data_IF_543624668452
#
_entry.id   IF_543624668452
#
_cell.length_a   1.000
_cell.length_b   1.000
_cell.length_c   1.000
_cell.angle_alpha   90.00
_cell.angle_beta   90.00
_cell.angle_gamma   90.00
#
_symmetry.space_group_name_H-M   'P 1'
#
loop_
_entity.id
_entity.type
_entity.pdbx_description
1 polymer ?
#
# COMPACT_ATOMS: atom_id res chain seq x y z
N UNK A 1 17.93 29.22 17.63
CA UNK A 1 17.48 29.66 16.50
C UNK A 1 18.86 30.10 15.27
N UNK A 2 19.45 29.23 15.13
CA UNK A 2 20.58 29.29 13.91
C UNK A 2 20.56 28.03 13.48
N UNK A 3 19.84 26.89 14.03
CA UNK A 3 19.63 25.83 13.04
C UNK A 3 18.04 26.30 12.19
N UNK A 4 17.07 26.75 12.57
CA UNK A 4 16.04 26.96 11.77
C UNK A 4 16.46 28.10 10.69
N UNK A 5 17.63 28.67 10.66
CA UNK A 5 18.13 29.40 9.22
C UNK A 5 18.40 28.01 8.41
N UNK A 6 19.27 27.29 9.00
CA UNK A 6 19.91 26.08 8.12
C UNK A 6 18.84 25.38 7.70
N UNK A 7 17.94 25.08 8.47
CA UNK A 7 16.84 23.99 7.79
C UNK A 7 15.83 24.89 6.71
N UNK A 8 15.66 26.19 6.94
CA UNK A 8 14.85 27.39 5.85
C UNK A 8 15.88 27.52 4.38
N UNK A 9 17.33 27.38 4.75
CA UNK A 9 18.42 27.08 3.72
C UNK A 9 18.30 26.32 3.26
N UNK A 10 18.51 24.92 3.66
CA UNK A 10 18.44 23.65 2.96
C UNK A 10 16.71 23.61 1.75
N UNK A 11 15.85 23.73 2.40
CA UNK A 11 14.72 23.75 1.86
C UNK A 11 14.91 24.59 0.23
N UNK A 12 15.40 25.84 0.71
CA UNK A 12 15.79 26.85 -0.06
C UNK A 12 16.41 26.08 -1.37
N UNK A 13 17.09 25.97 -0.82
CA UNK A 13 18.63 24.61 -2.06
C UNK A 13 17.81 24.09 -2.45
N UNK A 14 17.14 22.89 -2.29
CA UNK A 14 16.22 21.69 -2.68
C UNK A 14 15.15 21.81 -3.67
N UNK A 15 15.20 23.43 -3.75
CA UNK A 15 13.75 23.85 -4.39
C UNK A 15 12.72 23.18 -4.55
N UNK A 16 12.30 23.15 -2.38
CA UNK A 16 10.93 22.63 -2.17
C UNK A 16 10.36 23.64 -1.75
N UNK A 17 9.42 24.26 -2.64
CA UNK A 17 8.77 25.54 -2.33
C UNK A 17 7.23 25.60 -2.02
N UNK A 18 6.43 24.57 -2.00
CA UNK A 18 4.86 24.30 -1.16
C UNK A 18 5.18 23.34 -0.53
N UNK A 19 4.43 23.37 0.94
CA UNK A 19 3.70 22.52 1.68
C UNK A 19 5.14 21.76 2.41
N UNK A 20 6.17 21.99 2.62
CA UNK A 20 7.31 21.66 2.88
C UNK A 20 6.96 21.39 4.75
N UNK A 21 7.45 20.09 4.91
CA UNK A 21 7.59 19.54 6.44
C UNK A 21 9.25 19.28 6.75
N UNK A 22 9.42 19.94 7.69
CA UNK A 22 10.73 20.31 8.59
C UNK A 22 10.36 19.81 10.50
N UNK A 23 11.38 19.14 10.46
CA UNK A 23 11.53 18.74 12.12
C UNK A 23 13.10 18.92 12.63
N UNK A 24 13.18 19.74 13.99
CA UNK A 24 14.62 20.36 14.47
C UNK A 24 14.10 19.10 15.73
N UNK A 25 14.54 18.09 16.15
CA UNK A 25 14.50 17.38 17.15
C UNK A 25 16.19 17.75 18.11
N UNK A 26 16.40 18.05 19.25
CA UNK A 26 17.03 18.78 20.19
C UNK A 26 16.80 17.92 22.04
N UNK A 27 17.96 17.47 22.35
CA UNK A 27 17.63 17.39 23.70
C UNK A 27 17.76 18.12 24.68
N UNK A 28 16.59 17.99 25.55
CA UNK A 28 15.92 18.95 26.64
C UNK A 28 15.57 17.94 27.84
N UNK A 29 16.81 17.98 28.52
CA UNK A 29 16.88 17.28 29.88
C UNK A 29 15.27 17.35 30.40
N UNK A 30 14.47 16.79 30.95
CA UNK A 30 13.54 17.01 32.09
C UNK A 30 12.25 17.63 31.70
N UNK A 31 12.56 17.80 30.38
CA UNK A 31 11.96 18.83 29.68
C UNK A 31 10.80 18.65 28.54
N UNK A 32 9.66 17.90 28.14
CA UNK A 32 9.13 18.19 26.72
C UNK A 32 8.78 19.32 26.27
N UNK A 33 9.16 19.73 25.01
CA UNK A 33 8.56 21.05 24.77
C UNK A 33 8.91 20.33 23.10
N UNK A 34 7.33 21.40 22.44
CA UNK A 34 6.89 21.33 21.40
C UNK A 34 6.30 22.43 20.80
N UNK A 35 6.79 22.72 19.54
CA UNK A 35 6.74 24.24 19.06
C UNK A 35 6.51 24.06 17.82
N UNK A 36 5.20 24.40 17.30
CA UNK A 36 5.17 24.31 15.79
C UNK A 36 5.03 26.08 14.91
N UNK A 37 5.97 25.80 14.17
CA UNK A 37 5.92 27.20 12.79
C UNK A 37 5.09 26.60 12.20
N UNK A 38 4.32 27.83 11.38
CA UNK A 38 3.64 27.37 9.73
C UNK A 38 3.88 29.09 9.11
N UNK A 39 4.22 28.53 7.67
CA UNK A 39 4.28 29.67 6.79
C UNK A 39 2.70 29.48 6.00
N UNK A 40 2.83 30.70 5.24
CA UNK A 40 1.12 31.13 4.49
C UNK A 40 1.03 30.16 3.46
N UNK A 41 1.72 29.08 3.34
CA UNK A 41 1.84 28.33 2.12
C UNK A 41 1.48 26.74 2.31
N UNK A 42 0.96 26.30 3.86
CA UNK A 42 1.13 25.52 4.41
C UNK A 42 2.23 24.59 4.82
N UNK A 43 3.36 25.33 3.99
CA UNK A 43 4.96 24.67 4.92
C UNK A 43 4.28 24.57 6.62
N UNK A 44 5.34 23.79 7.52
CA UNK A 44 5.43 23.28 8.76
C UNK A 44 6.86 22.73 9.24
N UNK A 45 7.33 23.86 10.05
CA UNK A 45 8.67 23.38 10.68
C UNK A 45 8.47 23.22 11.95
N UNK A 46 8.28 22.01 12.62
CA UNK A 46 8.10 21.59 14.27
C UNK A 46 9.83 21.80 14.57
N UNK A 47 9.56 22.04 16.08
CA UNK A 47 10.50 22.12 17.19
C UNK A 47 10.02 21.28 18.34
N UNK A 48 11.18 19.91 18.52
CA UNK A 48 10.67 19.13 19.91
C UNK A 48 12.26 19.48 20.42
N UNK A 49 11.81 19.34 21.69
CA UNK A 49 12.94 18.97 23.10
C UNK A 49 12.65 17.14 23.55
N UNK A 50 13.29 16.65 23.65
CA UNK A 50 13.21 15.45 23.65
C UNK A 50 14.21 15.20 24.98
N UNK A 51 13.49 14.21 25.86
CA UNK A 51 14.56 13.67 27.21
C UNK A 51 14.44 12.05 26.91
N UNK A 52 16.18 11.29 26.25
CA UNK A 52 15.69 9.94 26.06
C UNK A 52 15.44 9.13 27.54
N UNK A 53 14.94 9.98 28.67
CA UNK A 53 14.95 9.18 29.91
C UNK A 53 13.37 9.55 30.42
N UNK A 54 12.79 10.66 29.56
CA UNK A 54 11.18 10.24 29.92
C UNK A 54 10.56 9.47 29.18
N UNK A 55 9.01 9.61 29.32
CA UNK A 55 8.10 8.29 28.68
C UNK A 55 8.22 8.33 27.13
N UNK A 56 7.79 6.72 26.62
CA UNK A 56 8.00 6.57 25.41
C UNK A 56 6.91 7.41 24.74
N UNK A 57 6.07 8.10 25.04
CA UNK A 57 4.95 9.61 24.39
C UNK A 57 5.87 9.89 23.39
N UNK A 58 6.78 10.56 24.47
CA UNK A 58 7.19 11.76 23.59
C UNK A 58 7.96 11.62 22.28
N UNK A 59 8.47 9.78 22.22
CA UNK A 59 9.10 9.71 20.94
C UNK A 59 7.67 9.07 19.66
N UNK A 60 6.71 9.28 20.25
CA UNK A 60 5.52 8.50 19.77
C UNK A 60 5.14 10.10 18.91
N UNK A 61 5.24 10.84 19.21
CA UNK A 61 4.79 12.52 18.63
C UNK A 61 5.90 12.77 17.61
N UNK A 62 6.85 12.34 17.96
CA UNK A 62 8.13 12.62 17.07
C UNK A 62 7.98 11.85 15.42
N UNK A 63 7.98 10.62 15.73
CA UNK A 63 7.44 9.39 14.42
C UNK A 63 6.46 10.13 13.75
N UNK A 64 4.81 10.10 14.78
CA UNK A 64 3.98 11.04 14.12
C UNK A 64 4.06 12.35 12.84
N UNK A 65 4.91 12.75 13.57
CA UNK A 65 5.70 14.07 12.79
C UNK A 65 6.81 13.94 11.45
N UNK A 66 7.61 12.90 11.85
CA UNK A 66 8.69 12.24 10.83
C UNK A 66 7.10 11.80 9.83
N UNK A 67 6.50 11.10 10.13
CA UNK A 67 5.39 10.30 9.09
C UNK A 67 4.48 11.22 8.46
N UNK A 68 4.30 12.44 9.08
CA UNK A 68 3.29 13.60 8.26
C UNK A 68 4.38 14.63 7.13
N UNK A 69 5.71 14.07 7.74
CA UNK A 69 6.56 15.20 6.83
C UNK A 69 6.69 14.23 5.57
N UNK A 70 6.44 12.44 5.14
CA UNK A 70 6.74 11.94 4.07
C UNK A 70 5.44 11.91 3.19
N UNK A 71 4.52 12.84 3.85
CA UNK A 71 3.13 13.30 3.11
C UNK A 71 2.30 11.95 3.42
N UNK A 72 2.13 11.27 4.57
CA UNK A 72 0.87 10.12 5.32
C UNK A 72 -0.15 11.04 5.29
N UNK A 73 -1.42 10.98 4.81
CA UNK A 73 -2.47 11.40 5.45
C UNK A 73 -2.81 11.05 6.84
N UNK A 74 -4.06 11.83 7.79
CA UNK A 74 -3.42 11.65 9.13
C UNK A 74 -4.52 10.30 9.55
N UNK A 75 -5.12 9.86 8.30
CA UNK A 75 -5.89 8.43 8.36
C UNK A 75 -5.03 7.02 8.39
N UNK A 76 -3.54 7.38 7.53
CA UNK A 76 -2.66 5.98 7.48
C UNK A 76 -1.86 6.60 8.94
N UNK A 77 -1.63 8.17 9.25
CA UNK A 77 -1.28 8.05 10.51
C UNK A 77 -1.77 7.34 11.71
N UNK A 78 -2.86 7.60 12.04
CA UNK A 78 -3.54 6.98 13.19
C UNK A 78 -3.95 5.20 12.38
N UNK A 79 -3.87 4.91 11.36
CA UNK A 79 -4.03 3.60 11.59
C UNK A 79 -2.39 2.87 11.48
N UNK A 80 -1.61 3.37 11.47
CA UNK A 80 -0.01 2.93 11.80
C UNK A 80 -0.26 3.01 13.66
N UNK A 81 -0.39 3.78 13.83
CA UNK A 81 -0.39 4.46 15.35
C UNK A 81 -1.32 3.40 16.20
N UNK A 82 -2.60 3.09 15.61
CA UNK A 82 -3.49 2.05 16.05
C UNK A 82 -3.09 0.67 16.04
N UNK A 83 -2.12 0.21 14.97
CA UNK A 83 -1.56 -0.84 15.08
C UNK A 83 -0.26 -1.08 15.94
N UNK A 84 0.86 -0.34 16.22
CA UNK A 84 1.36 -0.34 16.72
C UNK A 84 1.01 -0.29 18.56
N UNK A 85 0.18 -0.01 19.07
CA UNK A 85 -0.58 0.72 20.25
C UNK A 85 -1.05 -1.08 20.75
N UNK A 86 -0.98 -1.90 20.52
CA UNK A 86 -1.68 -3.27 20.74
C UNK A 86 -0.47 -4.23 20.91
N UNK A 87 -0.56 -4.41 22.82
CA UNK A 87 0.44 -4.91 23.40
C UNK A 87 0.59 -6.42 22.49
N UNK A 88 -0.65 -6.80 21.74
CA UNK A 88 -0.05 -8.22 21.25
C UNK A 88 -0.51 -7.56 19.98
N UNK A 89 0.87 -8.23 19.08
CA UNK A 89 1.07 -7.37 17.80
C UNK A 89 0.46 -8.84 17.10
N UNK A 90 -0.43 -8.33 16.21
CA UNK A 90 -1.40 -9.13 15.45
C UNK A 90 -0.73 -8.18 13.82
N UNK A 91 0.91 -9.34 13.51
CA UNK A 91 1.56 -8.86 12.35
C UNK A 91 0.51 -8.41 11.38
N UNK A 92 -0.47 -9.54 11.03
CA UNK A 92 -1.34 -9.07 9.73
C UNK A 92 -1.71 -7.50 9.84
N UNK A 93 -2.69 -7.26 11.13
CA UNK A 93 -2.88 -5.71 11.23
C UNK A 93 -1.98 -4.77 11.42
N UNK A 94 -0.98 -5.09 11.89
CA UNK A 94 0.77 -4.43 11.18
C UNK A 94 0.82 -4.76 10.15
N UNK A 95 0.84 -5.22 9.14
CA UNK A 95 1.19 -5.12 7.46
C UNK A 95 0.50 -4.39 6.58
N UNK A 96 -1.22 -4.46 7.36
CA UNK A 96 -2.08 -3.70 6.82
C UNK A 96 -2.12 -2.14 6.98
N UNK A 97 -1.67 -2.24 7.81
CA UNK A 97 -1.38 -0.50 8.20
C UNK A 97 -0.27 -0.29 7.29
N UNK A 98 1.00 -0.82 7.37
CA UNK A 98 1.92 -0.53 7.19
C UNK A 98 2.03 -0.55 4.81
N UNK A 99 0.86 -1.70 4.40
CA UNK A 99 0.59 -1.50 3.00
C UNK A 99 -0.46 -0.12 2.85
N UNK A 100 -1.26 0.27 3.74
CA UNK A 100 -2.37 1.53 3.81
C UNK A 100 -1.39 2.92 3.74
N UNK A 101 -0.23 3.03 4.38
CA UNK A 101 0.55 3.57 4.43
C UNK A 101 1.10 4.02 3.08
N UNK A 102 2.00 2.73 2.75
CA UNK A 102 2.78 3.03 1.48
C UNK A 102 2.00 3.34 -0.08
N UNK A 103 0.60 2.78 0.30
CA UNK A 103 -0.88 3.78 -0.85
C UNK A 103 -0.56 4.99 -0.74
N UNK A 104 -0.65 5.17 0.45
CA UNK A 104 -1.14 6.98 0.73
C UNK A 104 0.00 7.33 0.31
N UNK A 105 0.98 7.23 0.60
CA UNK A 105 2.12 8.04 0.21
C UNK A 105 2.71 8.05 -1.17
N UNK A 106 2.77 7.24 -1.88
CA UNK A 106 2.42 6.98 -3.72
C UNK A 106 1.33 7.74 -4.09
N UNK A 107 0.22 7.68 -3.36
CA UNK A 107 -1.23 7.99 -4.24
C UNK A 107 -0.57 10.00 -4.15
N UNK A 108 -0.20 10.28 -2.30
CA UNK A 108 -0.01 11.90 -3.05
C UNK A 108 1.47 12.31 -3.26
N UNK A 109 2.57 11.34 -3.69
CA UNK A 109 3.38 11.60 -4.61
C UNK A 109 3.15 12.05 -6.08
N UNK A 110 2.44 11.13 -6.34
CA UNK A 110 1.93 11.25 -7.70
C UNK A 110 0.72 12.45 -7.90
N UNK A 111 0.09 12.89 -7.14
CA UNK A 111 -0.53 14.34 -6.82
C UNK A 111 0.35 15.55 -7.37
N UNK A 112 1.78 15.56 -7.32
CA UNK A 112 2.64 16.02 -7.61
C UNK A 112 3.41 16.09 -8.34
N UNK A 113 3.22 14.47 -9.49
CA UNK A 113 3.90 14.78 -10.44
C UNK A 113 3.27 14.38 -11.87
N UNK A 114 3.15 15.38 -13.09
CA UNK A 114 2.45 16.07 -13.68
C UNK A 114 2.14 14.67 -14.85
N UNK A 115 1.15 14.70 -14.99
CA UNK A 115 0.07 12.95 -15.82
C UNK A 115 1.21 12.82 -16.34
N UNK A 116 1.16 13.49 -17.72
CA UNK A 116 2.03 13.66 -18.75
C UNK A 116 3.08 12.46 -18.17
N UNK A 117 3.98 12.62 -17.57
CA UNK A 117 5.27 11.93 -16.95
C UNK A 117 4.75 10.32 -16.88
N UNK A 118 3.21 9.98 -16.45
CA UNK A 118 2.93 8.50 -15.98
C UNK A 118 2.40 7.90 -17.51
N UNK A 119 2.12 8.62 -18.54
CA UNK A 119 1.95 8.43 -19.85
C UNK A 119 2.70 6.97 -20.53
N UNK A 120 4.46 7.10 -20.96
CA UNK A 120 5.08 6.33 -21.45
C UNK A 120 5.38 4.93 -20.03
N UNK A 121 5.05 5.17 -18.80
CA UNK A 121 4.39 3.67 -17.80
C UNK A 121 3.42 2.71 -18.05
N UNK A 122 2.42 3.74 -18.69
CA UNK A 122 1.07 3.49 -18.92
C UNK A 122 1.33 2.71 -19.87
N UNK A 123 1.46 3.20 -21.27
CA UNK A 123 1.63 2.58 -22.12
C UNK A 123 2.68 1.30 -22.18
N UNK A 124 3.67 1.04 -21.58
CA UNK A 124 4.89 -0.21 -21.21
C UNK A 124 3.65 -1.21 -20.72
N UNK A 125 3.14 -0.97 -19.61
CA UNK A 125 2.78 -1.46 -18.89
C UNK A 125 1.18 -2.17 -19.63
N UNK A 126 0.46 -1.73 -20.07
CA UNK A 126 -0.60 -1.90 -20.92
C UNK A 126 0.15 -2.93 -21.92
N UNK A 127 0.84 -2.43 -22.65
CA UNK A 127 1.49 -3.89 -23.80
C UNK A 127 2.02 -4.72 -23.53
N UNK A 128 2.56 -5.12 -22.06
CA UNK A 128 3.21 -6.08 -21.35
C UNK A 128 2.38 -6.81 -20.69
N UNK A 129 0.87 -6.16 -20.27
CA UNK A 129 -0.24 -7.01 -19.88
C UNK A 129 -1.28 -7.64 -20.61
N UNK A 130 -0.85 -6.61 -21.79
CA UNK A 130 -1.77 -7.44 -22.84
C UNK A 130 -3.58 -6.77 -22.89
N UNK A 131 -3.97 -8.19 -23.04
CA UNK A 131 -5.69 -8.14 -22.57
C UNK A 131 -5.99 -8.01 -21.42
N UNK A 132 -5.32 -8.32 -20.78
CA UNK A 132 -5.41 -8.70 -18.93
C UNK A 132 -5.38 -7.20 -18.54
N UNK A 133 -5.18 -6.13 -19.12
CA UNK A 133 -5.06 -4.37 -18.77
C UNK A 133 -6.21 -3.78 -19.24
N UNK A 134 -6.91 -4.26 -20.35
CA UNK A 134 -8.30 -4.23 -20.73
C UNK A 134 -9.49 -4.27 -19.69
N UNK A 135 -9.32 -5.54 -18.69
CA UNK A 135 -10.21 -6.03 -18.07
C UNK A 135 -9.80 -5.73 -16.42
N UNK A 136 -8.99 -4.81 -16.09
CA UNK A 136 -8.30 -4.31 -14.85
C UNK A 136 -9.39 -2.92 -14.64
N UNK A 137 -9.88 -2.35 -13.84
CA UNK A 137 -10.76 -1.14 -13.05
C UNK A 137 -9.77 -0.32 -13.47
N UNK A 138 -9.79 1.34 -13.60
CA UNK A 138 -9.46 2.49 -13.65
C UNK A 138 -8.36 2.49 -12.20
N UNK A 139 -9.36 1.84 -11.02
CA UNK A 139 -8.40 2.27 -9.74
C UNK A 139 -7.23 0.79 -10.01
N UNK A 140 -7.15 -0.12 -10.12
CA UNK A 140 -6.15 -0.94 -10.46
C UNK A 140 -5.18 -1.16 -11.24
N UNK A 141 -5.77 -0.43 -12.29
CA UNK A 141 -4.63 -0.05 -13.29
C UNK A 141 -3.95 1.54 -13.19
N UNK A 142 -4.57 2.43 -11.94
CA UNK A 142 -3.37 3.63 -11.46
C UNK A 142 -2.43 2.72 -10.51
N UNK A 143 -2.83 1.74 -9.26
CA UNK A 143 -2.20 1.09 -8.73
C UNK A 143 -1.24 0.84 -9.30
N UNK A 144 -1.25 -0.25 -10.76
CA UNK A 144 -0.06 -0.75 -11.36
C UNK A 144 0.78 0.21 -11.40
N UNK A 145 0.17 1.53 -12.42
CA UNK A 145 1.00 2.31 -13.37
C UNK A 145 1.86 3.14 -11.98
N UNK A 146 1.71 3.43 -10.96
CA UNK A 146 1.68 4.14 -9.97
C UNK A 146 3.10 3.32 -9.16
N UNK A 147 3.12 1.96 -9.35
CA UNK A 147 3.98 0.95 -8.40
C UNK A 147 4.96 1.01 -9.55
N UNK A 148 4.89 0.96 -11.00
CA UNK A 148 5.84 0.77 -12.31
C UNK A 148 6.46 1.73 -12.41
N UNK A 149 6.09 3.20 -12.45
CA UNK A 149 6.40 4.28 -12.13
C UNK A 149 7.73 4.68 -11.55
N UNK A 150 7.70 4.62 -9.35
CA UNK A 150 8.04 4.66 -8.75
C UNK A 150 9.40 3.84 -8.32
N UNK A 151 8.98 2.40 -9.11
CA UNK A 151 10.20 1.12 -9.44
C UNK A 151 11.14 1.67 -10.15
N UNK A 152 10.56 2.33 -11.39
CA UNK A 152 11.58 2.31 -12.58
C UNK A 152 12.44 3.99 -11.89
N UNK A 153 11.67 4.99 -11.60
CA UNK A 153 12.71 6.04 -11.05
C UNK A 153 13.62 5.45 -9.96
N UNK A 154 13.29 5.33 -9.22
CA UNK A 154 14.01 4.74 -7.70
C UNK A 154 15.80 3.70 -8.48
N UNK A 155 16.45 4.45 -7.26
CA UNK A 155 18.21 4.02 -7.59
C UNK A 155 18.45 2.19 -7.32
N UNK A 156 18.90 1.54 -8.37
CA UNK A 156 18.98 0.17 -8.10
C UNK A 156 19.14 -0.31 -6.25
N UNK A 157 19.89 0.72 -5.54
CA UNK A 157 19.97 0.27 -4.04
C UNK A 157 18.91 1.03 -2.84
N UNK A 158 17.84 1.63 -3.78
CA UNK A 158 17.06 2.39 -2.95
C UNK A 158 15.97 0.84 -2.67
N UNK A 159 15.39 1.36 -1.13
CA UNK A 159 14.16 0.18 -1.32
C UNK A 159 13.06 0.55 -1.71
N UNK A 160 12.77 -0.92 -2.66
CA UNK A 160 11.35 -1.30 -3.97
C UNK A 160 10.33 -1.68 -3.07
N UNK A 161 10.25 -1.91 -1.25
CA UNK A 161 8.93 -1.90 -0.66
C UNK A 161 7.97 -1.72 -0.90
N UNK A 162 7.59 -0.10 -0.90
CA UNK A 162 6.96 0.70 -1.52
C UNK A 162 6.16 0.17 -2.90
N UNK A 163 6.56 -0.04 -3.83
CA UNK A 163 6.20 -0.26 -5.48
C UNK A 163 5.65 -1.84 -5.35
N UNK A 164 6.34 -2.58 -4.76
CA UNK A 164 6.33 -4.21 -4.29
C UNK A 164 4.41 -4.33 -3.93
N UNK A 165 3.89 -3.74 -2.50
CA UNK A 165 3.01 -3.20 -1.83
C UNK A 165 1.74 -2.76 -2.78
N UNK A 166 2.39 -1.10 -3.50
CA UNK A 166 1.42 -1.12 -4.60
C UNK A 166 0.61 -2.05 -5.63
N UNK A 167 1.81 -2.70 -6.28
CA UNK A 167 1.38 -4.21 -6.95
C UNK A 167 0.60 -5.03 -6.30
N UNK A 168 1.21 -5.63 -4.80
CA UNK A 168 -0.37 -6.58 -3.87
C UNK A 168 -0.84 -5.88 -3.77
N UNK A 169 -1.65 -4.72 -3.29
CA UNK A 169 -2.99 -3.84 -3.60
C UNK A 169 -3.38 -4.12 -4.91
N UNK A 170 -3.14 -4.06 -5.53
CA UNK A 170 -3.84 -3.92 -6.83
C UNK A 170 -4.44 -5.55 -7.50
N UNK A 171 -3.75 -6.83 -6.98
CA UNK A 171 -4.40 -7.95 -6.95
C UNK A 171 -5.43 -7.88 -5.67
N UNK A 172 -4.87 -7.31 -4.96
CA UNK A 172 -6.19 -7.03 -3.22
C UNK A 172 -7.63 -6.94 -4.06
N UNK A 173 -7.22 -5.13 -4.26
CA UNK A 173 -8.65 -4.58 -5.14
C UNK A 173 -9.02 -5.35 -6.03
N UNK A 174 -8.20 -6.50 -7.52
CA UNK A 174 -9.30 -7.09 -8.53
C UNK A 174 -9.73 -8.51 -7.59
N UNK A 175 -9.15 -8.79 -6.46
CA UNK A 175 -10.00 -10.06 -5.43
C UNK A 175 -11.17 -9.59 -5.07
N UNK A 176 -10.94 -8.74 -4.57
CA UNK A 176 -12.16 -7.48 -3.66
C UNK A 176 -13.68 -7.57 -4.75
N UNK A 177 -12.97 -6.75 -5.55
CA UNK A 177 -14.13 -6.22 -6.82
C UNK A 177 -14.37 -7.16 -7.57
N UNK A 178 -14.00 -8.62 -7.72
CA UNK A 178 -14.51 -9.64 -8.65
C UNK A 178 -15.17 -10.56 -8.01
N UNK A 179 -14.57 -10.96 -6.26
CA UNK A 179 -15.07 -11.87 -5.73
C UNK A 179 -15.63 -11.94 -4.46
N UNK A 180 -14.88 -11.08 -3.16
CA UNK A 180 -15.28 -10.18 -2.28
C UNK A 180 -16.54 -9.56 -2.08
N UNK A 181 -15.98 -8.01 -2.30
CA UNK A 181 -17.35 -7.18 -2.20
C UNK A 181 -18.67 -7.43 -2.61
N UNK A 182 -18.77 -7.92 -4.05
CA UNK A 182 -20.36 -8.56 -4.30
C UNK A 182 -20.32 -9.83 -3.45
N UNK A 183 -20.15 -10.69 -3.07
CA UNK A 183 -20.11 -11.95 -1.87
C UNK A 183 -20.80 -11.12 -0.83
N UNK A 184 -20.52 -9.71 -0.38
CA UNK A 184 -20.81 -9.44 0.72
C UNK A 184 -21.86 -8.34 0.89
N UNK A 185 -22.00 -8.10 -0.75
CA UNK A 185 -23.48 -6.88 -0.83
C UNK A 185 -24.29 -7.94 -1.12
N UNK A 186 -24.15 -9.50 -1.48
CA UNK A 186 -25.57 -9.82 -2.10
C UNK A 186 -25.95 -10.96 -1.35
N UNK A 187 -24.65 -11.48 -0.40
CA UNK A 187 -25.34 -12.32 0.23
C UNK A 187 -24.93 -12.03 2.10
N UNK A 188 -24.49 -10.65 2.20
CA UNK A 188 -24.18 -10.22 3.79
C UNK A 188 -23.49 -10.69 5.03
N UNK A 189 -22.24 -11.40 3.72
CA UNK A 189 -21.33 -11.61 4.26
C UNK A 189 -20.34 -10.70 4.75
N UNK A 190 -20.20 -10.36 6.48
CA UNK A 190 -19.16 -9.89 7.21
C UNK A 190 -18.19 -10.32 7.12
N UNK A 191 -16.31 -9.57 6.56
CA UNK A 191 -15.35 -9.74 6.92
C UNK A 191 -14.66 -9.37 8.18
N UNK A 192 -14.01 -10.21 8.26
CA UNK A 192 -13.08 -9.48 10.02
C UNK A 192 -12.49 -8.83 9.23
N UNK A 193 -12.62 -7.59 10.14
CA UNK A 193 -11.76 -6.38 10.44
C UNK A 193 -10.43 -6.37 10.09
N UNK A 194 -9.99 -5.39 9.16
CA UNK A 194 -8.40 -5.60 8.92
C UNK A 194 -8.23 -6.66 7.90
N UNK A 195 -9.00 -6.75 6.58
CA UNK A 195 -8.48 -7.51 5.75
C UNK A 195 -7.43 -6.94 4.47
N UNK A 196 -6.21 -7.55 5.10
CA UNK A 196 -5.49 -7.77 3.95
C UNK A 196 -5.39 -8.31 2.74
N UNK A 197 -4.67 -8.54 1.98
CA UNK A 197 -4.24 -9.84 0.59
C UNK A 197 -4.28 -11.19 1.16
N UNK A 198 -3.66 -10.87 2.25
CA UNK A 198 -3.66 -12.14 3.32
C UNK A 198 -4.96 -12.90 3.54
N UNK A 199 -5.85 -11.98 4.63
CA UNK A 199 -7.41 -12.28 4.51
C UNK A 199 -7.95 -13.23 3.60
N UNK A 200 -8.34 -11.85 2.54
CA UNK A 200 -8.65 -12.33 0.83
C UNK A 200 -8.71 -13.51 0.83
N UNK A 201 -7.16 -13.93 0.51
CA UNK A 201 -6.87 -15.63 -0.43
C UNK A 201 -7.03 -16.22 0.84
N UNK A 202 -7.52 -16.30 1.88
CA UNK A 202 -7.83 -16.85 3.01
C UNK A 202 -9.39 -17.06 3.07
N UNK A 203 -10.35 -16.28 3.35
CA UNK A 203 -11.42 -16.60 2.53
C UNK A 203 -11.96 -17.32 1.01
N UNK A 204 -11.27 -16.95 0.23
CA UNK A 204 -11.19 -17.50 -1.52
C UNK A 204 -11.35 -19.42 -1.22
N UNK A 205 -10.00 -19.05 -0.29
CA UNK A 205 -9.21 -21.06 -0.37
C UNK A 205 -10.43 -21.62 0.60
N UNK A 206 -10.83 -21.02 1.82
CA UNK A 206 -11.75 -21.80 2.57
C UNK A 206 -13.16 -21.77 2.10
N UNK A 207 -13.80 -20.88 1.24
CA UNK A 207 -14.97 -21.13 0.42
C UNK A 207 -14.98 -21.95 -0.99
N UNK A 208 -13.69 -22.26 -1.54
CA UNK A 208 -13.62 -23.64 -2.39
C UNK A 208 -13.55 -24.30 -1.57
N UNK A 209 -12.67 -24.57 -0.44
CA UNK A 209 -12.92 -25.70 -0.05
C UNK A 209 -14.19 -26.46 1.01
N UNK A 210 -14.89 -25.43 0.97
CA UNK A 210 -16.62 -25.73 1.39
C UNK A 210 -17.08 -25.36 2.89
N UNK A 211 -16.25 -24.06 3.39
CA UNK A 211 -15.86 -23.90 4.56
C UNK A 211 -17.12 -23.07 5.29
N UNK A 212 -18.41 -23.20 6.42
CA UNK A 212 -19.53 -22.78 6.29
C UNK A 212 -19.15 -21.24 6.64
N UNK A 213 -18.48 -20.90 7.08
CA UNK A 213 -18.63 -19.47 7.21
C UNK A 213 -18.40 -18.56 6.13
N UNK A 214 -18.08 -19.13 5.24
CA UNK A 214 -17.68 -18.66 3.71
C UNK A 214 -18.38 -18.90 3.03
N UNK A 215 -19.96 -19.69 3.20
CA UNK A 215 -20.87 -20.01 2.31
C UNK A 215 -21.13 -18.97 1.49
N UNK A 216 -21.40 -17.52 1.86
CA UNK A 216 -21.88 -16.85 1.16
C UNK A 216 -20.81 -16.36 -0.20
N UNK A 217 -19.39 -16.62 0.18
CA UNK A 217 -18.46 -16.58 -1.30
C UNK A 217 -18.60 -17.48 -2.19
N UNK A 218 -19.08 -18.66 -1.26
CA UNK A 218 -18.71 -19.94 -2.38
C UNK A 218 -20.55 -19.88 -3.23
N UNK A 219 -21.44 -19.46 -2.77
CA UNK A 219 -22.69 -18.87 -3.46
C UNK A 219 -22.42 -17.88 -4.51
N UNK A 220 -21.85 -16.90 -4.18
CA UNK A 220 -21.47 -16.18 -5.41
C UNK A 220 -20.38 -16.79 -6.02
N UNK A 221 -19.30 -17.20 -5.95
CA UNK A 221 -18.29 -18.22 -7.60
C UNK A 221 -19.67 -19.31 -8.02
N UNK A 222 -20.71 -20.03 -7.35
CA UNK A 222 -21.31 -20.89 -8.06
C UNK A 222 -22.38 -20.21 -9.03
N UNK A 223 -22.80 -19.39 -8.19
CA UNK A 223 -23.94 -18.45 -9.11
C UNK A 223 -23.34 -17.49 -10.45
N UNK A 224 -22.04 -17.22 -9.96
CA UNK A 224 -21.31 -16.15 -11.55
C UNK A 224 -20.84 -17.38 -12.27
N UNK A 225 -20.99 -18.84 -12.41
CA UNK A 225 -20.13 -19.56 -12.92
C UNK A 225 -18.93 -19.48 -13.06
N UNK A 226 -17.94 -18.86 -12.07
CA UNK A 226 -17.10 -18.79 -11.85
C UNK A 226 -15.81 -20.51 -11.97
N UNK A 227 -14.80 -20.65 -12.50
CA UNK A 227 -14.29 -22.04 -12.82
C UNK A 227 -13.87 -22.44 -11.18
N UNK A 228 -14.37 -22.80 -10.57
CA UNK A 228 -13.86 -22.84 -9.29
C UNK A 228 -12.53 -24.13 -9.40
N UNK A 229 -12.04 -25.16 -10.02
CA UNK A 229 -10.89 -25.34 -10.33
C UNK A 229 -9.59 -24.30 -10.93
N UNK A 230 -10.08 -23.26 -11.54
CA UNK A 230 -9.17 -22.72 -11.92
C UNK A 230 -8.42 -21.60 -10.37
N UNK A 231 -9.82 -21.27 -9.67
CA UNK A 231 -9.54 -20.75 -8.64
C UNK A 231 -8.70 -21.28 -6.98
N UNK A 232 -8.88 -22.61 -7.82
CA UNK A 232 -8.39 -23.35 -6.78
C UNK A 232 -6.85 -23.73 -6.80
N UNK A 233 -6.77 -24.05 -8.18
CA UNK A 233 -5.11 -23.77 -9.06
C UNK A 233 -4.50 -22.30 -8.60
N UNK A 234 -5.70 -21.17 -8.29
CA UNK A 234 -5.00 -20.10 -8.36
C UNK A 234 -4.29 -19.60 -6.47
N UNK A 235 -5.18 -19.90 -6.04
CA UNK A 235 -5.05 -20.37 -4.15
C UNK A 235 -3.08 -20.41 -3.92
N UNK A 236 -2.72 -21.26 -4.37
CA UNK A 236 -1.38 -21.39 -4.18
C UNK A 236 -0.16 -20.86 -4.80
N UNK A 237 -0.55 -20.08 -5.99
CA UNK A 237 0.17 -18.90 -6.43
C UNK A 237 0.12 -17.56 -5.56
N UNK A 238 -1.30 -17.30 -5.49
CA UNK A 238 -1.54 -16.35 -4.60
C UNK A 238 -0.83 -15.56 -3.00
N UNK A 239 -0.81 -17.47 -2.50
CA UNK A 239 -0.31 -17.66 -0.71
C UNK A 239 1.30 -17.31 -1.22
N UNK A 240 1.65 -18.34 -2.41
CA UNK A 240 3.00 -18.05 -2.51
C UNK A 240 4.14 -16.50 -3.00
N UNK A 241 2.76 -15.91 -3.55
CA UNK A 241 3.41 -14.73 -3.94
C UNK A 241 2.99 -13.62 -2.41
N UNK A 242 2.33 -13.94 -2.06
CA UNK A 242 2.35 -13.22 -0.46
C UNK A 242 3.03 -13.21 0.38
N UNK A 243 3.56 -14.30 0.69
CA UNK A 243 4.60 -14.98 1.59
C UNK A 243 6.02 -14.40 1.13
N UNK A 244 5.98 -14.58 -0.14
CA UNK A 244 7.77 -14.11 -0.82
C UNK A 244 7.25 -13.00 -1.13
N UNK A 245 6.78 -11.97 -1.10
CA UNK A 245 7.00 -10.75 -1.35
C UNK A 245 6.58 -9.62 -0.63
N UNK A 246 4.83 -9.81 -1.09
CA UNK A 246 3.87 -8.43 0.66
C UNK A 246 3.99 -8.54 1.61
N UNK A 247 4.31 -9.89 2.21
CA UNK A 247 4.69 -9.89 3.36
C UNK A 247 6.14 -10.02 4.32
N UNK A 248 7.18 -10.05 3.25
CA UNK A 248 8.45 -9.63 3.39
C UNK A 248 8.56 -7.51 3.61
N UNK A 249 7.90 -7.52 2.55
CA UNK A 249 8.05 -5.77 2.06
C UNK A 249 7.13 -4.99 2.85
N UNK A 250 5.93 -5.74 3.82
CA UNK A 250 5.32 -4.94 5.05
C UNK A 250 6.22 -4.93 6.12
N UNK A 251 6.78 -5.69 6.24
CA UNK A 251 7.63 -6.28 8.23
C UNK A 251 8.97 -5.84 8.03
N UNK A 252 9.29 -4.62 7.13
CA UNK A 252 10.73 -4.02 7.18
C UNK A 252 11.80 -4.57 7.14
N UNK A 253 11.78 -5.55 5.86
CA UNK A 253 12.87 -5.76 4.67
C UNK A 253 12.87 -4.84 3.49
N UNK A 254 14.16 -4.44 3.69
CA UNK A 254 14.91 -3.79 2.33
C UNK A 254 14.44 -4.37 1.15
N UNK A 255 13.60 -4.22 0.32
CA UNK A 255 13.62 -5.03 -1.07
C UNK A 255 14.04 -4.29 -2.36
N UNK A 256 15.65 -5.07 -2.21
CA UNK A 256 16.52 -4.99 -3.46
C UNK A 256 15.99 -4.68 -4.75
N UNK A 257 16.33 -4.32 -5.88
CA UNK A 257 16.03 -4.56 -6.98
C UNK A 257 15.75 -6.08 -7.48
N UNK A 258 16.79 -6.75 -7.36
CA UNK A 258 16.23 -8.23 -7.88
C UNK A 258 15.18 -8.94 -6.78
N UNK A 259 14.93 -8.84 -6.02
CA UNK A 259 13.68 -8.84 -5.06
C UNK A 259 12.21 -8.19 -5.85
N UNK A 260 13.00 -6.98 -6.05
CA UNK A 260 11.75 -6.47 -6.56
C UNK A 260 11.28 -7.20 -8.07
N UNK A 261 12.63 -6.93 -8.77
CA UNK A 261 12.18 -7.84 -10.31
C UNK A 261 11.40 -8.54 -10.08
N UNK A 262 11.56 -10.04 -8.96
CA UNK A 262 11.21 -11.17 -8.91
C UNK A 262 9.33 -11.35 -8.85
N UNK A 263 9.27 -9.87 -7.23
CA UNK A 263 8.26 -9.92 -7.67
C UNK A 263 7.27 -9.51 -7.81
N UNK A 264 7.61 -8.89 -8.79
CA UNK A 264 6.74 -7.89 -10.42
C UNK A 264 6.66 -8.84 -10.93
N UNK A 265 7.76 -9.83 -11.19
CA UNK A 265 7.16 -11.15 -12.18
C UNK A 265 6.34 -12.03 -11.77
N UNK A 266 6.46 -12.10 -10.52
CA UNK A 266 5.25 -13.29 -9.72
C UNK A 266 3.84 -12.69 -9.68
N UNK A 267 3.51 -11.26 -10.45
CA UNK A 267 2.61 -10.65 -10.06
C UNK A 267 1.76 -9.93 -11.34
N UNK A 268 2.64 -9.80 -11.98
CA UNK A 268 2.62 -9.05 -13.70
C UNK A 268 3.15 -9.70 -14.95
N UNK A 269 3.86 -10.92 -14.52
CA UNK A 269 3.60 -11.50 -15.78
C UNK A 269 2.56 -12.07 -16.45
N UNK A 270 2.22 -11.98 -18.14
CA UNK A 270 0.83 -11.72 -18.02
C UNK A 270 0.37 -13.58 -18.40
N UNK A 271 1.14 -14.48 -18.44
CA UNK A 271 0.63 -15.68 -18.49
C UNK A 271 0.96 -16.71 -16.86
N UNK A 272 1.87 -15.64 -16.46
CA UNK A 272 1.80 -17.12 -14.93
C UNK A 272 1.28 -16.23 -13.74
N UNK A 273 1.58 -14.78 -14.10
CA UNK A 273 1.96 -13.68 -12.53
C UNK A 273 0.17 -13.69 -11.77
N UNK A 274 0.15 -13.70 -10.63
CA UNK A 274 -1.07 -14.07 -9.71
C UNK A 274 -2.24 -13.13 -10.14
N UNK A 275 -1.65 -11.37 -11.05
CA UNK A 275 -2.67 -10.49 -11.29
C UNK A 275 -3.38 -11.59 -12.99
N UNK A 276 -3.16 -11.50 -13.84
CA UNK A 276 -2.95 -12.46 -15.18
C UNK A 276 -3.91 -13.49 -14.95
N UNK A 277 -3.62 -14.62 -13.71
CA UNK A 277 -4.42 -15.78 -13.23
C UNK A 277 -5.52 -14.85 -13.11
N UNK A 278 -5.64 -14.70 -11.87
CA UNK A 278 -6.83 -13.92 -11.02
C UNK A 278 -7.61 -13.75 -12.10
N UNK A 279 -7.29 -12.37 -13.09
CA UNK A 279 -8.56 -11.72 -14.02
C UNK A 279 -8.88 -12.71 -15.29
N UNK A 280 -7.97 -13.63 -15.37
CA UNK A 280 -8.33 -14.94 -16.36
C UNK A 280 -9.58 -15.93 -15.47
N UNK A 281 -9.19 -16.13 -14.34
CA UNK A 281 -10.11 -16.80 -13.60
C UNK A 281 -11.45 -16.17 -12.77
N UNK A 282 -11.36 -15.18 -13.05
CA UNK A 282 -12.61 -14.35 -12.84
C UNK A 282 -13.36 -13.66 -13.57
N UNK A 283 -12.71 -13.63 -15.01
CA UNK A 283 -13.47 -13.48 -16.37
C UNK A 283 -14.11 -12.28 -16.48
N UNK A 284 -13.15 -11.31 -15.78
CA UNK A 284 -13.82 -9.76 -15.97
C UNK A 284 -14.26 -9.17 -17.54
N UNK A 285 -15.03 -9.69 -17.63
CA UNK A 285 -16.30 -8.63 -18.78
C UNK A 285 -16.87 -8.20 -17.53
N UNK A 286 -16.65 -6.72 -16.69
CA UNK A 286 -17.31 -6.21 -16.16
C UNK A 286 -17.04 -4.10 -16.37
N UNK A 287 -16.98 -3.99 -17.26
CA UNK A 287 -17.10 -2.59 -17.65
C UNK A 287 -18.96 -2.29 -17.34
N UNK A 288 -18.96 -2.34 -15.90
CA UNK A 288 -20.34 -1.23 -15.96
C UNK A 288 -20.13 -0.84 -14.59
N UNK A 289 -20.16 0.28 -14.72
CA UNK A 289 -20.68 1.77 -14.02
C UNK A 289 -20.54 2.77 -14.70
N UNK A 290 -21.44 3.43 -15.21
CA UNK A 290 -22.39 4.67 -15.38
C UNK A 290 -21.80 5.78 -16.09
#
# INVERSE_FOLDING_TARGET
>A
MEEIYKILGYFHNAGLSSGVRGAILYYSPHNYCRTTLRDSVHGVLESCGLDPLLAQSQFNDVATLILAATGLDDKALQKIAAATSDDVADPEKTAGAYQDAALAAMRNAIANVPQESLFPTRKVTAANLGEIWNLLSDDAQTMIVTAEYFANMAPNDADHSGPLLGLAAAVELVLRETILDPAIAQYGFKPYKGETLGACITYLARAISGQPDCAPVRVHLETQGLPTQELKALVPVLRSMNKKYRIPAAHAHVVAAPTWSAGRNAILNPTTGALALLVQASGTAAKSRD
#
